data_IF_544824674751
#
_entry.id   IF_544824674751
#
_cell.length_a   1.000
_cell.length_b   1.000
_cell.length_c   1.000
_cell.angle_alpha   90.00
_cell.angle_beta   90.00
_cell.angle_gamma   90.00
#
_symmetry.space_group_name_H-M   'P 1'
#
loop_
_entity.id
_entity.type
_entity.pdbx_description
1 polymer ?
#
# COMPACT_ATOMS: atom_id res chain seq x y z
N UNK A 1 41.88 15.72 -18.04
CA UNK A 1 42.49 16.44 -17.30
C UNK A 1 43.87 15.30 -16.87
N UNK A 2 45.00 16.03 -15.79
CA UNK A 2 46.28 15.74 -15.52
C UNK A 2 45.87 14.02 -14.41
N UNK A 3 44.19 14.28 -13.74
CA UNK A 3 43.92 13.32 -12.83
C UNK A 3 43.46 12.13 -13.75
N UNK A 4 43.03 12.36 -14.89
CA UNK A 4 42.55 10.97 -15.95
C UNK A 4 44.14 9.78 -16.11
N UNK A 5 45.16 10.90 -16.41
CA UNK A 5 46.39 10.00 -17.08
C UNK A 5 46.70 9.37 -16.27
N UNK A 6 46.70 9.89 -14.18
CA UNK A 6 47.49 9.24 -13.18
C UNK A 6 46.53 8.20 -12.75
N UNK A 7 45.09 8.42 -13.30
CA UNK A 7 44.14 7.02 -13.20
C UNK A 7 44.22 6.16 -14.16
N UNK A 8 44.40 6.55 -14.88
CA UNK A 8 45.14 5.17 -16.41
C UNK A 8 46.47 4.62 -15.73
N UNK A 9 47.12 5.45 -15.91
CA UNK A 9 48.85 4.89 -15.46
C UNK A 9 48.40 3.93 -14.29
N UNK A 10 47.80 4.55 -12.78
CA UNK A 10 47.69 3.29 -11.55
C UNK A 10 47.00 2.12 -11.90
N UNK A 11 45.78 2.23 -12.97
CA UNK A 11 45.27 0.96 -13.14
C UNK A 11 45.61 -0.13 -13.95
N UNK A 12 46.79 0.66 -15.11
CA UNK A 12 47.62 -0.79 -15.03
C UNK A 12 48.70 -0.73 -14.70
N UNK A 13 49.06 -0.48 -13.04
CA UNK A 13 50.23 -1.02 -12.58
C UNK A 13 49.39 -2.00 -11.43
N UNK A 14 47.95 -1.83 -11.81
CA UNK A 14 47.25 -2.88 -10.77
C UNK A 14 47.01 -4.63 -11.63
N UNK A 15 47.90 -5.20 -10.46
CA UNK A 15 47.58 -7.06 -11.11
C UNK A 15 46.17 -7.30 -11.67
N UNK A 16 45.97 -7.80 -12.79
CA UNK A 16 44.67 -8.22 -13.20
C UNK A 16 44.55 -9.54 -12.38
N UNK A 17 42.88 -9.40 -11.62
CA UNK A 17 42.63 -10.93 -10.91
C UNK A 17 42.84 -12.14 -11.65
N UNK A 18 43.81 -12.83 -11.34
CA UNK A 18 44.17 -14.27 -11.77
C UNK A 18 44.60 -14.31 -13.52
N UNK A 19 45.59 -15.09 -13.62
CA UNK A 19 46.11 -16.04 -15.04
C UNK A 19 45.08 -17.11 -15.22
N UNK A 20 44.49 -17.48 -14.40
CA UNK A 20 43.60 -18.79 -14.44
C UNK A 20 42.58 -18.50 -14.90
N UNK A 21 42.98 -18.95 -16.38
CA UNK A 21 41.21 -19.71 -16.83
C UNK A 21 40.39 -19.98 -16.20
N UNK A 22 39.95 -19.48 -15.09
CA UNK A 22 38.65 -19.51 -14.51
C UNK A 22 37.20 -19.06 -15.08
N UNK A 23 36.24 -19.92 -15.33
CA UNK A 23 35.02 -19.00 -15.61
C UNK A 23 34.30 -18.22 -14.56
N UNK A 24 34.49 -17.24 -14.98
CA UNK A 24 33.42 -16.07 -14.23
C UNK A 24 32.00 -17.06 -13.48
N UNK A 25 32.12 -16.15 -12.48
CA UNK A 25 30.83 -16.80 -11.44
C UNK A 25 30.27 -15.46 -10.74
N UNK A 26 28.74 -15.91 -10.84
CA UNK A 26 28.16 -14.87 -10.22
C UNK A 26 27.56 -15.21 -9.29
N UNK A 27 27.83 -14.52 -8.29
CA UNK A 27 27.27 -14.07 -6.63
C UNK A 27 26.04 -13.43 -6.39
N UNK A 28 25.15 -14.09 -5.75
CA UNK A 28 24.09 -13.16 -5.11
C UNK A 28 24.32 -12.89 -4.04
N UNK A 29 24.17 -11.06 -3.32
CA UNK A 29 24.62 -11.22 -2.22
C UNK A 29 23.02 -10.56 -1.38
N UNK A 30 22.79 -11.04 -0.54
CA UNK A 30 21.26 -10.63 -0.08
C UNK A 30 21.37 -10.46 1.54
N UNK A 31 21.85 -9.15 1.96
CA UNK A 31 22.35 -8.97 3.18
C UNK A 31 23.63 -9.32 3.65
N UNK A 32 23.94 -10.18 4.22
CA UNK A 32 25.60 -10.82 4.35
C UNK A 32 25.92 -11.75 4.10
N UNK A 33 24.51 -12.25 3.64
CA UNK A 33 24.74 -13.86 3.11
C UNK A 33 25.35 -13.74 1.45
N UNK A 34 26.17 -14.61 0.79
CA UNK A 34 26.29 -14.77 -0.67
C UNK A 34 25.73 -15.96 -0.78
N UNK A 35 25.43 -15.90 -2.31
CA UNK A 35 24.30 -17.17 -3.28
C UNK A 35 24.79 -17.60 -4.37
N UNK A 36 24.58 -18.68 -4.46
CA UNK A 36 24.89 -18.78 -6.12
C UNK A 36 23.68 -19.19 -6.63
N UNK A 37 22.48 -19.20 -6.15
CA UNK A 37 20.92 -19.24 -6.44
C UNK A 37 20.52 -17.79 -5.89
N UNK A 38 19.61 -17.30 -7.62
CA UNK A 38 19.12 -16.49 -7.21
C UNK A 38 17.63 -16.60 -6.74
N UNK A 39 17.82 -16.24 -5.52
CA UNK A 39 16.15 -15.91 -4.36
C UNK A 39 15.15 -14.64 -4.75
N UNK A 40 14.29 -14.95 -5.71
CA UNK A 40 13.45 -13.91 -5.53
C UNK A 40 12.57 -12.86 -4.56
N UNK A 41 12.14 -13.83 -3.66
CA UNK A 41 11.50 -14.12 -2.18
C UNK A 41 12.45 -13.40 -1.36
N UNK A 42 13.79 -14.04 -1.41
CA UNK A 42 14.93 -13.40 -0.51
C UNK A 42 15.48 -11.91 -0.93
N UNK A 43 15.97 -12.03 -1.99
CA UNK A 43 15.83 -10.30 -2.87
C UNK A 43 14.63 -9.19 -2.14
N UNK A 44 13.48 -9.78 -2.33
CA UNK A 44 11.88 -8.86 -2.43
C UNK A 44 12.20 -9.11 -0.62
N UNK A 45 12.29 -9.80 0.17
CA UNK A 45 12.44 -9.52 1.66
C UNK A 45 13.69 -9.01 2.21
N UNK A 46 14.55 -8.75 1.55
CA UNK A 46 15.76 -7.58 2.10
C UNK A 46 15.85 -6.24 1.34
N UNK A 47 14.64 -5.82 0.43
CA UNK A 47 14.88 -5.02 -0.34
C UNK A 47 13.83 -4.16 0.37
N UNK A 48 12.24 -4.62 0.64
CA UNK A 48 11.59 -4.32 0.93
C UNK A 48 11.41 -3.42 2.29
N UNK A 49 10.81 -1.93 2.13
CA UNK A 49 10.54 -1.42 3.45
C UNK A 49 9.85 -2.22 4.55
N UNK A 50 10.58 -2.49 5.50
CA UNK A 50 9.51 -3.32 6.93
C UNK A 50 8.48 -1.72 7.38
N UNK A 51 7.60 -2.23 7.76
CA UNK A 51 6.83 -1.46 8.48
C UNK A 51 6.21 -1.81 9.50
N UNK A 52 5.76 -1.08 10.62
CA UNK A 52 4.86 -1.69 11.57
C UNK A 52 3.62 -2.42 11.16
N UNK A 53 3.10 -3.44 11.35
CA UNK A 53 1.54 -4.24 11.52
C UNK A 53 0.74 -3.15 11.47
N UNK A 54 0.05 -2.69 10.43
CA UNK A 54 -0.93 -2.02 11.08
C UNK A 54 -2.07 -2.23 11.48
N UNK A 55 -3.30 -2.22 12.41
CA UNK A 55 -4.26 -2.44 13.69
C UNK A 55 -5.33 -3.10 12.21
N UNK A 56 -5.48 -2.68 11.25
CA UNK A 56 -6.65 -2.89 10.31
C UNK A 56 -6.48 -4.37 9.28
N UNK A 57 -4.82 -4.63 9.39
CA UNK A 57 -4.63 -5.88 8.47
C UNK A 57 -4.96 -7.21 8.44
N UNK A 58 -6.11 -7.39 9.65
CA UNK A 58 -6.85 -8.48 9.54
C UNK A 58 -8.11 -8.14 9.15
N UNK A 59 -8.66 -7.21 9.26
CA UNK A 59 -9.93 -6.33 8.55
C UNK A 59 -9.96 -6.32 6.98
N UNK A 60 -8.86 -6.31 6.46
CA UNK A 60 -9.00 -6.65 4.90
C UNK A 60 -8.79 -7.52 4.34
N UNK A 61 -7.08 -8.02 4.70
CA UNK A 61 -6.84 -9.66 4.37
C UNK A 61 -7.07 -10.39 5.59
N UNK A 62 -8.56 -11.35 5.39
CA UNK A 62 -8.64 -12.58 5.74
C UNK A 62 -8.96 -13.73 4.90
N UNK A 63 -8.92 -14.38 5.29
CA UNK A 63 -9.01 -16.09 4.38
C UNK A 63 -10.50 -15.99 4.08
N UNK A 64 -10.74 -16.15 2.77
CA UNK A 64 -12.04 -15.62 1.98
C UNK A 64 -12.30 -14.25 1.31
N UNK A 65 -11.51 -13.62 1.75
CA UNK A 65 -11.53 -12.16 1.51
C UNK A 65 -11.45 -12.51 -0.41
N UNK A 66 -12.89 -10.67 -0.94
CA UNK A 66 -12.26 -11.43 -2.56
C UNK A 66 -11.41 -9.79 -2.77
N UNK A 67 -10.75 -10.22 -3.30
CA UNK A 67 -9.41 -9.51 -3.85
C UNK A 67 -9.91 -7.86 -4.33
N UNK A 68 -10.67 -7.91 -4.73
CA UNK A 68 -11.52 -6.45 -5.33
C UNK A 68 -11.71 -5.69 -3.99
N UNK A 69 -12.54 -6.71 -3.23
CA UNK A 69 -13.03 -5.86 -1.93
C UNK A 69 -12.04 -5.33 -0.74
N UNK A 70 -10.98 -6.50 -0.77
CA UNK A 70 -10.12 -6.27 0.11
C UNK A 70 -8.74 -4.86 -0.46
N UNK A 71 -8.63 -5.16 -1.91
CA UNK A 71 -8.15 -3.68 -2.75
C UNK A 71 -8.72 -2.15 -2.35
N UNK A 72 -10.05 -2.22 -2.36
CA UNK A 72 -10.76 -1.27 -2.12
C UNK A 72 -10.99 -0.87 -0.47
N UNK A 73 -10.90 -1.71 0.23
CA UNK A 73 -11.21 -1.89 2.04
C UNK A 73 -9.42 -1.10 1.98
N UNK A 74 -8.59 -1.78 1.76
CA UNK A 74 -7.38 -1.19 1.61
C UNK A 74 -6.94 0.29 1.75
N UNK A 75 -7.51 0.72 0.40
CA UNK A 75 -7.04 2.01 0.10
C UNK A 75 -7.90 3.32 0.93
N UNK A 76 -9.14 2.09 1.45
CA UNK A 76 -10.03 3.00 2.14
C UNK A 76 -9.47 3.21 3.28
N UNK A 77 -8.57 2.17 3.85
CA UNK A 77 -7.76 2.49 5.00
C UNK A 77 -6.69 3.55 5.00
N UNK A 78 -6.27 3.78 4.27
CA UNK A 78 -4.80 5.02 4.31
C UNK A 78 -6.17 6.13 3.74
N UNK A 79 -7.19 5.93 3.61
CA UNK A 79 -7.62 7.37 3.33
C UNK A 79 -7.08 7.38 1.85
N UNK A 80 -7.01 6.83 0.92
CA UNK A 80 -6.49 7.17 -0.60
C UNK A 80 -7.39 6.98 -1.75
N UNK A 81 -8.53 6.92 -1.66
CA UNK A 81 -9.95 6.97 -2.14
C UNK A 81 -9.26 7.98 -3.05
N UNK A 82 -10.04 8.24 -4.42
CA UNK A 82 -10.33 9.31 -5.26
C UNK A 82 -11.42 10.24 -5.32
N UNK A 83 -11.67 10.40 -3.97
CA UNK A 83 -13.20 10.98 -4.16
C UNK A 83 -12.73 12.29 -4.18
N UNK A 84 -13.81 12.87 -4.39
CA UNK A 84 -13.97 14.38 -5.43
C UNK A 84 -13.39 15.36 -4.47
N UNK A 85 -13.60 15.53 -2.94
CA UNK A 85 -12.78 16.49 -2.01
C UNK A 85 -11.66 16.07 -2.79
N UNK A 86 -10.85 14.76 -2.49
CA UNK A 86 -9.56 14.95 -2.43
C UNK A 86 -9.04 15.09 -4.40
N UNK A 87 -9.69 14.83 -4.79
CA UNK A 87 -9.42 15.43 -6.70
C UNK A 87 -9.55 17.09 -6.31
N UNK A 88 -10.33 17.87 -6.37
CA UNK A 88 -10.87 19.20 -5.95
C UNK A 88 -9.15 19.71 -4.86
N UNK A 89 -8.92 18.93 -4.00
CA UNK A 89 -7.01 19.35 -3.52
C UNK A 89 -6.14 19.02 -4.31
N UNK A 90 -6.42 18.47 -4.91
CA UNK A 90 -4.97 18.51 -6.47
C UNK A 90 -5.43 19.03 -7.10
N UNK A 91 -5.83 20.08 -7.79
CA UNK A 91 -6.37 21.16 -8.25
C UNK A 91 -7.16 20.98 -9.53
N UNK A 92 -7.94 19.77 -9.65
CA UNK A 92 -8.50 19.51 -10.61
C UNK A 92 -9.97 20.04 -10.80
N UNK A 93 -10.71 20.37 -11.90
CA UNK A 93 -11.82 21.63 -11.81
C UNK A 93 -12.79 20.79 -11.48
N UNK A 94 -13.40 20.13 -10.51
CA UNK A 94 -14.18 19.43 -10.03
C UNK A 94 -14.81 19.94 -8.67
N UNK A 95 -16.18 19.81 -8.83
CA UNK A 95 -16.85 20.17 -7.84
C UNK A 95 -16.72 19.55 -6.44
N UNK A 96 -15.93 19.71 -5.08
CA UNK A 96 -15.87 18.81 -3.97
C UNK A 96 -17.36 18.34 -3.43
N UNK A 97 -17.96 18.69 -4.25
CA UNK A 97 -19.79 18.28 -3.23
C UNK A 97 -19.73 16.49 -3.66
N UNK A 98 -20.30 16.12 -2.87
CA UNK A 98 -20.77 14.51 -2.80
C UNK A 98 -21.65 13.94 -4.04
N UNK A 99 -21.48 13.29 -4.69
CA UNK A 99 -22.38 13.60 -5.82
C UNK A 99 -23.74 12.68 -5.86
N UNK A 100 -23.79 11.78 -4.45
CA UNK A 100 -25.26 11.51 -4.20
C UNK A 100 -25.92 12.21 -3.63
N UNK A 101 -25.67 13.10 -2.43
CA UNK A 101 -26.69 14.01 -1.58
C UNK A 101 -26.70 15.27 -1.75
N UNK A 102 -25.39 15.59 -2.73
CA UNK A 102 -25.22 17.20 -3.05
C UNK A 102 -24.97 18.30 -1.76
N UNK A 103 -24.99 17.39 -0.32
CA UNK A 103 -25.02 18.18 0.92
C UNK A 103 -24.09 18.54 1.67
N UNK A 104 -22.55 17.97 1.37
CA UNK A 104 -21.39 18.00 1.57
C UNK A 104 -20.47 17.89 1.24
N UNK A 105 -19.17 17.44 1.06
CA UNK A 105 -18.08 17.33 0.35
C UNK A 105 -17.73 15.92 0.19
N UNK A 106 -17.33 15.47 -0.49
CA UNK A 106 -17.26 13.51 -1.05
C UNK A 106 -15.81 13.70 -0.23
N UNK A 107 -16.13 13.33 0.99
CA UNK A 107 -14.62 12.73 1.72
C UNK A 107 -14.85 10.99 1.83
N UNK A 108 -14.16 10.10 2.21
CA UNK A 108 -14.38 8.64 2.45
C UNK A 108 -15.51 8.72 3.64
N UNK A 109 -15.14 9.00 4.68
CA UNK A 109 -16.01 8.87 5.99
C UNK A 109 -17.76 9.83 5.52
N UNK A 110 -17.77 10.57 4.57
CA UNK A 110 -18.83 10.83 4.38
C UNK A 110 -19.85 9.74 2.96
N UNK A 111 -18.87 9.67 2.21
CA UNK A 111 -19.19 8.62 0.88
C UNK A 111 -19.60 7.62 1.60
N UNK A 112 -18.88 6.95 2.49
CA UNK A 112 -19.09 5.35 3.00
C UNK A 112 -19.26 5.34 4.37
N UNK A 113 -19.91 6.43 5.18
CA UNK A 113 -20.72 6.49 5.96
C UNK A 113 -21.89 7.82 6.56
N UNK A 114 -21.44 8.75 6.73
CA UNK A 114 -22.36 9.74 6.91
C UNK A 114 -23.04 10.37 5.92
N UNK A 115 -22.92 10.16 4.57
CA UNK A 115 -23.80 10.60 3.64
C UNK A 115 -25.69 9.58 3.92
N UNK A 116 -26.63 10.62 3.98
CA UNK A 116 -27.85 9.99 3.65
C UNK A 116 -28.10 8.84 2.77
N UNK A 117 -27.33 8.82 2.05
CA UNK A 117 -27.77 7.38 0.55
C UNK A 117 -27.33 6.53 1.33
N UNK A 118 -25.74 6.20 1.75
CA UNK A 118 -24.80 5.45 2.57
C UNK A 118 -25.48 4.97 3.87
N UNK A 119 -26.04 5.68 4.89
CA UNK A 119 -27.08 5.41 5.64
C UNK A 119 -27.96 4.81 5.57
N UNK A 120 -29.03 5.23 4.14
CA UNK A 120 -30.22 4.19 4.02
C UNK A 120 -29.47 2.68 3.52
N UNK A 121 -28.42 2.40 2.88
CA UNK A 121 -27.47 1.54 2.55
C UNK A 121 -26.99 0.81 3.84
N UNK A 122 -26.60 1.29 4.45
CA UNK A 122 -26.03 0.35 6.10
C UNK A 122 -27.28 0.23 6.93
N UNK A 123 -28.83 0.52 6.88
CA UNK A 123 -29.31 0.31 7.67
C UNK A 123 -29.71 -0.66 6.73
N UNK A 124 -29.94 -1.30 5.52
CA UNK A 124 -30.57 -2.84 5.22
C UNK A 124 -29.38 -3.69 5.34
N UNK A 125 -28.48 -3.56 5.22
CA UNK A 125 -26.73 -4.06 5.43
C UNK A 125 -27.37 -4.85 7.23
N UNK A 126 -27.25 -3.62 8.34
CA UNK A 126 -27.74 -3.84 9.67
C UNK A 126 -28.84 -5.13 9.42
N UNK A 127 -29.67 -4.78 9.62
CA UNK A 127 -31.28 -5.57 9.24
C UNK A 127 -30.72 -6.87 8.60
N UNK A 128 -30.14 -7.10 7.59
CA UNK A 128 -29.55 -8.12 7.01
C UNK A 128 -28.57 -8.93 7.89
N UNK A 129 -27.64 -8.39 8.43
CA UNK A 129 -26.99 -9.07 9.29
C UNK A 129 -27.47 -9.08 10.96
N UNK A 130 -28.52 -8.72 11.56
CA UNK A 130 -29.55 -9.17 12.65
C UNK A 130 -28.68 -8.60 13.64
N UNK A 131 -27.51 -6.99 13.09
CA UNK A 131 -26.20 -6.10 14.38
C UNK A 131 -27.80 -5.25 14.60
N UNK A 132 -27.49 -4.62 15.61
CA UNK A 132 -27.92 -3.34 16.24
C UNK A 132 -28.05 -2.16 15.51
N UNK A 133 -28.72 -1.60 15.28
CA UNK A 133 -29.15 -0.12 14.58
C UNK A 133 -27.93 1.12 14.67
N UNK A 134 -26.57 0.37 15.29
CA UNK A 134 -25.45 1.45 15.30
C UNK A 134 -24.98 2.22 14.22
N UNK A 135 -25.08 3.11 14.26
CA UNK A 135 -24.67 4.49 13.45
C UNK A 135 -23.35 4.86 13.52
N UNK A 136 -22.29 4.26 13.03
CA UNK A 136 -21.18 4.43 13.03
C UNK A 136 -20.78 6.20 12.45
N UNK A 137 -20.34 7.08 12.86
CA UNK A 137 -19.94 8.58 12.21
C UNK A 137 -18.51 8.60 11.52
N UNK A 138 -17.93 7.73 12.41
CA UNK A 138 -16.26 7.71 11.58
C UNK A 138 -15.88 6.14 11.11
N UNK A 139 -14.30 6.71 11.08
CA UNK A 139 -13.76 5.14 10.70
C UNK A 139 -13.25 4.19 11.08
N UNK A 140 -13.02 4.71 12.63
CA UNK A 140 -12.83 3.96 13.96
C UNK A 140 -13.65 3.52 14.36
N UNK A 141 -14.87 3.62 14.40
CA UNK A 141 -16.66 3.08 14.75
C UNK A 141 -16.69 1.92 14.16
N UNK A 142 -16.42 1.91 12.41
CA UNK A 142 -16.80 1.39 12.00
C UNK A 142 -15.91 0.01 12.00
N UNK A 143 -14.03 0.24 11.86
CA UNK A 143 -13.29 -0.91 12.20
C UNK A 143 -13.57 -2.12 13.27
N UNK A 144 -13.79 -0.94 14.71
CA UNK A 144 -14.39 -1.56 15.57
C UNK A 144 -15.59 -2.39 15.82
N UNK A 145 -16.56 -1.92 14.98
CA UNK A 145 -17.89 -2.32 15.02
C UNK A 145 -17.62 -4.39 14.09
N UNK A 146 -16.77 -3.85 13.18
CA UNK A 146 -16.23 -5.19 12.33
C UNK A 146 -15.35 -6.16 12.83
N UNK A 147 -14.95 -5.74 14.20
CA UNK A 147 -13.84 -6.57 14.83
C UNK A 147 -15.12 -7.47 15.55
N UNK A 148 -16.26 -6.85 16.46
CA UNK A 148 -16.87 -7.07 17.30
C UNK A 148 -18.02 -7.66 16.76
N UNK A 149 -18.44 -8.06 15.66
CA UNK A 149 -19.02 -8.53 15.16
C UNK A 149 -18.77 -10.30 14.51
#
# INVERSE_FOLDING_TARGET
SHEEVQLHAYLTTLPLPLIVDAPDIYEWVVGDYPSRDFRSAATWEALRPRQDSKDWVDIVWFKGSIPKHSFNMWIANYDKLPTRARLAEWGLPVSPLCAFCSRGDETRDHVLLSCEYSQDIWREVLLRCRTSLTRFTNWSELLSWIRAS
#
